data_IF_934111708255
#
_entry.id   IF_934111708255
#
_cell.length_a   1.000
_cell.length_b   1.000
_cell.length_c   1.000
_cell.angle_alpha   90.00
_cell.angle_beta   90.00
_cell.angle_gamma   90.00
#
_symmetry.space_group_name_H-M   'P 1'
#
loop_
_entity.id
_entity.type
_entity.pdbx_description
1 polymer ?
#
# COMPACT_ATOMS: atom_id res chain seq x y z
N UNK A 1 19.03 10.21 10.89
CA UNK A 1 17.35 9.73 10.75
C UNK A 1 18.09 8.84 9.32
N UNK A 2 17.25 8.14 9.28
CA UNK A 2 17.13 6.91 8.34
C UNK A 2 16.12 7.35 7.81
N UNK A 3 16.70 7.73 5.94
CA UNK A 3 15.69 8.32 4.85
C UNK A 3 14.65 7.05 4.64
N UNK A 4 13.57 7.47 5.19
CA UNK A 4 11.85 6.49 4.56
C UNK A 4 12.32 6.21 3.11
N UNK A 5 12.31 4.86 2.98
CA UNK A 5 12.60 4.39 1.74
C UNK A 5 11.36 4.73 1.27
N UNK A 6 10.66 5.52 0.04
CA UNK A 6 9.45 6.09 -0.44
C UNK A 6 8.86 4.78 -1.07
N UNK A 7 9.24 4.24 -1.98
CA UNK A 7 8.65 2.78 -2.06
C UNK A 7 7.99 1.78 -1.04
N UNK A 8 8.82 2.19 -0.09
CA UNK A 8 8.23 0.88 1.09
C UNK A 8 6.70 1.84 1.50
N UNK A 9 7.49 3.01 2.20
CA UNK A 9 6.17 3.81 2.53
C UNK A 9 4.65 3.49 1.73
N UNK A 10 4.79 3.86 0.44
CA UNK A 10 4.17 4.17 -0.48
C UNK A 10 3.17 2.26 -0.06
N UNK A 11 3.90 1.63 -0.40
CA UNK A 11 3.10 0.27 -0.75
C UNK A 11 2.60 -0.14 0.57
N UNK A 12 3.46 0.36 1.99
CA UNK A 12 2.53 0.65 3.45
C UNK A 12 1.35 1.51 3.34
N UNK A 13 1.04 2.85 2.95
CA UNK A 13 0.10 3.57 2.86
C UNK A 13 -1.04 3.06 1.86
N UNK A 14 -0.53 2.28 0.73
CA UNK A 14 -1.67 1.46 -0.09
C UNK A 14 -2.19 0.62 0.72
N UNK A 15 -1.93 -0.03 1.04
CA UNK A 15 -2.30 -1.26 2.41
C UNK A 15 -2.85 -1.21 2.84
N UNK A 16 -3.45 -0.08 3.96
CA UNK A 16 -3.33 0.65 4.80
C UNK A 16 -4.83 1.16 4.13
N UNK A 17 -4.78 1.99 3.31
CA UNK A 17 -5.63 2.83 2.44
C UNK A 17 -6.79 1.42 2.27
N UNK A 18 -6.37 0.23 1.62
CA UNK A 18 -7.07 -1.08 1.14
C UNK A 18 -7.86 -1.30 2.27
N UNK A 19 -7.39 -1.52 3.58
CA UNK A 19 -8.17 -2.03 4.97
C UNK A 19 -9.26 -1.03 5.33
N UNK A 20 -8.75 0.41 5.30
CA UNK A 20 -9.92 1.26 5.73
C UNK A 20 -10.82 0.94 4.64
N UNK A 21 -10.74 0.99 3.33
CA UNK A 21 -12.39 0.62 2.25
C UNK A 21 -12.46 -0.76 2.60
N UNK A 22 -12.30 -1.86 2.81
CA UNK A 22 -13.05 -2.88 3.50
C UNK A 22 -13.73 -2.78 4.23
N UNK A 23 -13.05 -2.08 5.56
CA UNK A 23 -13.89 -1.89 6.85
C UNK A 23 -15.14 -0.95 6.50
N UNK A 24 -15.37 -0.17 5.59
CA UNK A 24 -16.12 1.14 5.55
C UNK A 24 -16.86 0.37 5.04
N UNK A 25 -16.60 -0.83 3.30
CA UNK A 25 -17.82 -1.64 3.21
C UNK A 25 -18.75 -2.23 3.90
N UNK A 26 -17.60 -2.92 5.36
CA UNK A 26 -18.03 -3.91 6.05
C UNK A 26 -19.23 -2.92 7.34
N UNK A 27 -19.08 -1.58 7.42
CA UNK A 27 -20.05 -1.02 7.69
C UNK A 27 -21.82 -0.58 6.75
N UNK A 28 -21.30 -0.65 5.55
CA UNK A 28 -22.47 -0.92 4.78
C UNK A 28 -23.15 -2.33 4.83
N UNK A 29 -22.44 -3.30 5.32
CA UNK A 29 -23.18 -4.45 4.91
C UNK A 29 -22.49 -5.47 3.70
N UNK A 30 -21.83 -4.89 2.90
CA UNK A 30 -21.24 -5.39 2.17
C UNK A 30 -20.08 -6.39 2.58
N UNK A 31 -20.07 -7.98 2.26
CA UNK A 31 -19.52 -8.86 2.32
C UNK A 31 -18.20 -9.21 1.86
N UNK A 32 -16.99 -8.51 1.90
CA UNK A 32 -15.97 -8.69 1.37
C UNK A 32 -15.09 -9.67 2.14
N UNK A 33 -15.14 -10.46 0.78
CA UNK A 33 -14.60 -12.23 0.85
C UNK A 33 -12.54 -11.88 1.43
N UNK A 34 -12.05 -12.39 2.09
CA UNK A 34 -10.90 -12.18 2.59
C UNK A 34 -10.06 -11.91 1.57
N UNK A 35 -10.05 -13.63 0.47
CA UNK A 35 -9.49 -13.60 -0.38
C UNK A 35 -9.23 -12.01 -1.60
N UNK A 36 -10.39 -11.62 -1.86
CA UNK A 36 -10.62 -10.65 -2.71
C UNK A 36 -9.71 -9.14 -1.72
N UNK A 37 -9.68 -9.47 -0.83
CA UNK A 37 -9.05 -8.13 0.14
C UNK A 37 -7.74 -8.23 -0.09
N UNK A 38 -7.64 -9.43 0.36
CA UNK A 38 -6.06 -9.74 -0.04
C UNK A 38 -5.16 -9.60 -1.58
N UNK A 39 -5.94 -10.05 -1.91
CA UNK A 39 -5.89 -9.79 -3.89
C UNK A 39 -5.67 -8.24 -4.23
N UNK A 40 -6.28 -7.55 -3.53
CA UNK A 40 -6.77 -5.96 -4.11
C UNK A 40 -5.76 -5.62 -3.44
N UNK A 41 -5.20 -5.94 -2.09
CA UNK A 41 -3.89 -5.35 -1.16
C UNK A 41 -2.72 -5.78 -1.75
N UNK A 42 -2.07 -6.87 -2.16
CA UNK A 42 -0.97 -7.16 -2.78
C UNK A 42 -0.76 -6.68 -4.01
N UNK A 43 -1.78 -6.89 -5.01
CA UNK A 43 -1.82 -5.54 -6.29
C UNK A 43 -2.13 -4.20 -6.20
N UNK A 44 -2.54 -3.96 -5.25
CA UNK A 44 -2.44 -2.03 -5.17
C UNK A 44 -1.06 -1.85 -4.22
N UNK A 45 -0.45 -2.60 -3.02
CA UNK A 45 0.58 -2.46 -2.71
C UNK A 45 1.65 -2.48 -3.75
N UNK A 46 1.93 -3.95 -4.51
CA UNK A 46 2.63 -4.06 -5.77
C UNK A 46 2.94 -2.79 -7.00
N UNK A 47 1.90 -2.25 -6.94
CA UNK A 47 1.44 -1.57 -8.05
C UNK A 47 2.06 0.17 -7.61
N UNK A 48 1.99 0.39 -5.94
CA UNK A 48 2.31 1.86 -5.68
C UNK A 48 3.72 1.43 -5.56
N UNK A 49 4.17 0.58 -5.06
CA UNK A 49 5.91 0.54 -4.79
C UNK A 49 6.34 0.32 -6.15
N UNK A 50 5.78 0.15 -7.00
CA UNK A 50 6.31 -0.15 -8.64
C UNK A 50 6.46 1.47 -9.22
N UNK A 51 5.14 2.03 -9.09
CA UNK A 51 4.79 3.75 -9.51
C UNK A 51 5.22 4.45 -8.55
N UNK A 52 6.52 4.13 -6.78
CA UNK A 52 6.49 5.10 -6.34
C UNK A 52 7.95 5.42 -6.51
N UNK A 53 8.43 6.88 -6.99
CA UNK A 53 9.69 7.82 -7.07
C UNK A 53 10.85 6.71 -6.02
N UNK A 54 11.73 6.83 -6.95
CA UNK A 54 13.62 5.86 -5.87
C UNK A 54 13.44 7.32 -4.94
N UNK A 55 13.75 6.78 -4.13
CA UNK A 55 14.70 7.39 -3.18
C UNK A 55 15.87 7.79 -3.18
N UNK A 56 16.15 8.77 -3.08
CA UNK A 56 17.37 9.80 -3.81
C UNK A 56 18.55 9.02 -2.16
N UNK A 57 19.32 7.91 -3.38
CA UNK A 57 20.34 7.55 -2.64
C UNK A 57 21.43 8.52 -2.04
N UNK A 58 21.78 9.03 -1.40
CA UNK A 58 23.29 10.08 -1.57
C UNK A 58 24.16 9.11 -1.68
N UNK A 59 24.67 10.13 -2.92
CA UNK A 59 25.74 9.68 -4.05
C UNK A 59 26.66 9.28 -3.67
N UNK A 60 27.30 8.03 -3.56
CA UNK A 60 28.44 8.04 -3.14
C UNK A 60 30.19 8.77 -3.43
N UNK A 61 30.38 9.71 -2.97
CA UNK A 61 31.41 9.92 -2.98
C UNK A 61 32.46 9.86 -2.44
#
# INVERSE_FOLDING_TARGET
MARIETKVAAATITGAAVTVLVYVCSLFGLDVSEAVAAAAVTLLAGLAGYLAPHTPRPDGS
#
